data_IF_368536561648
#
_entry.id   IF_368536561648
#
_cell.length_a   1.000
_cell.length_b   1.000
_cell.length_c   1.000
_cell.angle_alpha   90.00
_cell.angle_beta   90.00
_cell.angle_gamma   90.00
#
_symmetry.space_group_name_H-M   'P 1'
#
loop_
_entity.id
_entity.type
_entity.pdbx_description
1 polymer ?
#
# COMPACT_ATOMS: atom_id res chain seq x y z
N UNK A 1 2.35 -6.52 2.12
CA UNK A 1 2.27 -5.38 1.21
C UNK A 1 2.46 -4.48 2.87
N UNK A 2 2.79 -3.52 2.21
CA UNK A 2 3.33 -2.49 3.30
C UNK A 2 2.87 -0.97 2.54
N UNK A 3 2.81 0.32 3.82
CA UNK A 3 2.10 1.15 3.53
C UNK A 3 3.38 2.21 4.55
N UNK A 4 3.70 2.85 4.12
CA UNK A 4 5.13 3.76 4.50
C UNK A 4 4.77 5.48 4.81
N UNK A 5 4.49 6.26 5.54
CA UNK A 5 4.67 7.09 6.08
C UNK A 5 6.40 7.92 5.95
N UNK A 6 6.13 8.99 4.47
CA UNK A 6 7.63 9.45 4.68
C UNK A 6 8.32 10.88 3.97
N UNK A 7 7.99 12.04 5.00
CA UNK A 7 7.94 13.32 4.97
C UNK A 7 6.45 14.30 4.40
N UNK A 8 5.24 13.16 4.76
CA UNK A 8 4.00 13.64 4.00
C UNK A 8 3.51 13.55 3.30
N UNK A 9 4.27 11.88 2.36
CA UNK A 9 3.88 11.22 1.76
C UNK A 9 3.45 9.82 1.65
N UNK A 10 2.28 8.85 1.59
CA UNK A 10 2.28 7.80 1.96
C UNK A 10 2.54 6.90 0.75
N UNK A 11 3.22 6.28 0.72
CA UNK A 11 3.74 4.87 -0.29
C UNK A 11 3.15 3.42 -0.10
N UNK A 12 2.47 2.83 -0.78
CA UNK A 12 1.98 1.75 -1.12
C UNK A 12 2.77 0.63 -1.67
N UNK A 13 3.93 -0.29 -1.16
CA UNK A 13 3.86 -1.37 -1.74
C UNK A 13 3.26 -2.57 -1.63
N UNK A 14 3.14 -2.99 -3.03
CA UNK A 14 2.85 -3.90 -3.40
C UNK A 14 3.63 -5.36 -4.67
N UNK A 15 4.49 -6.15 -3.62
CA UNK A 15 5.05 -7.37 -3.88
C UNK A 15 3.80 -8.45 -4.52
N UNK A 16 4.03 -8.49 -5.97
CA UNK A 16 3.21 -10.02 -6.26
C UNK A 16 3.99 -10.49 -7.24
N UNK A 17 4.64 -11.97 -6.53
CA UNK A 17 5.53 -13.01 -7.11
C UNK A 17 6.79 -12.34 -8.14
N UNK A 18 7.01 -11.71 -9.24
CA UNK A 18 7.83 -10.60 -9.97
C UNK A 18 7.70 -9.69 -10.07
N UNK A 19 6.43 -9.17 -9.59
CA UNK A 19 6.67 -7.70 -9.99
C UNK A 19 6.08 -7.00 -8.47
N UNK A 20 7.14 -6.07 -8.08
CA UNK A 20 6.82 -4.97 -6.82
C UNK A 20 6.24 -3.44 -7.78
N UNK A 21 5.16 -3.30 -7.30
CA UNK A 21 4.24 -1.66 -7.66
C UNK A 21 4.29 -1.13 -5.78
N UNK A 22 5.20 0.20 -5.94
CA UNK A 22 4.99 1.39 -5.79
C UNK A 22 4.13 2.43 -5.79
N UNK A 23 2.97 2.86 -4.80
CA UNK A 23 2.26 3.84 -5.33
C UNK A 23 2.30 4.72 -4.48
N UNK A 24 2.84 5.96 -4.73
CA UNK A 24 2.36 7.38 -3.98
C UNK A 24 1.39 8.32 -3.89
N UNK A 25 0.66 8.67 -2.50
CA UNK A 25 0.15 9.46 -1.96
C UNK A 25 -0.08 10.70 -1.34
N UNK A 26 0.05 11.79 -1.37
CA UNK A 26 -0.15 12.98 -0.31
C UNK A 26 -0.99 12.88 0.51
N UNK A 27 -2.37 12.41 0.61
CA UNK A 27 -3.40 12.08 1.63
C UNK A 27 -3.50 10.56 2.19
N UNK A 28 -4.02 10.24 3.40
CA UNK A 28 -3.56 8.95 4.03
C UNK A 28 -4.79 8.04 3.86
N UNK A 29 -5.35 8.99 3.77
CA UNK A 29 -7.55 8.21 3.53
C UNK A 29 -6.91 7.86 2.19
N UNK A 30 -6.30 8.15 1.01
CA UNK A 30 -6.57 7.73 -0.02
C UNK A 30 -5.33 6.54 -0.40
N UNK A 31 -3.74 6.24 0.52
CA UNK A 31 -3.40 5.47 0.50
C UNK A 31 -3.83 4.46 1.09
N UNK A 32 -4.76 4.66 2.29
CA UNK A 32 -5.34 3.23 3.13
C UNK A 32 -6.02 2.61 2.17
N UNK A 33 -7.11 3.57 1.58
CA UNK A 33 -8.07 3.00 0.67
C UNK A 33 -7.61 2.19 -0.28
N UNK A 34 -6.49 2.74 -0.86
CA UNK A 34 -5.84 2.20 -2.24
C UNK A 34 -5.21 0.58 -1.69
N UNK A 35 -4.57 0.54 -0.30
CA UNK A 35 -4.34 -0.24 0.29
C UNK A 35 -4.86 -1.56 0.38
N UNK A 36 -6.08 -1.00 0.91
CA UNK A 36 -7.24 -2.03 1.39
C UNK A 36 -7.68 -2.95 0.24
N UNK A 37 -7.97 -1.72 -0.65
CA UNK A 37 -8.07 -2.57 -1.97
C UNK A 37 -7.38 -3.65 -2.45
N UNK A 38 -6.06 -3.04 -2.94
CA UNK A 38 -4.80 -3.90 -3.00
C UNK A 38 -5.14 -5.63 -2.17
N UNK A 39 -5.52 -5.53 -0.50
CA UNK A 39 -5.61 -6.23 0.15
C UNK A 39 -6.39 -7.23 -0.36
N UNK A 40 -7.68 -6.43 -0.43
CA UNK A 40 -8.71 -7.75 -0.91
C UNK A 40 -8.61 -8.45 -2.64
N UNK A 41 -8.20 -7.29 -3.15
CA UNK A 41 -7.79 -7.94 -4.81
C UNK A 41 -6.44 -9.18 -4.66
N UNK A 42 -5.71 -9.29 -3.74
CA UNK A 42 -4.74 -9.84 -3.97
C UNK A 42 -4.93 -11.18 -2.74
N UNK A 43 -6.00 -11.20 -2.04
CA UNK A 43 -6.40 -12.15 -1.38
C UNK A 43 -5.34 -12.01 -0.02
N UNK A 44 -4.62 -10.85 0.59
CA UNK A 44 -4.44 -10.78 1.66
C UNK A 44 -4.95 -10.57 2.78
N UNK A 45 -4.02 -11.57 4.14
CA UNK A 45 -4.86 -11.82 5.11
C UNK A 45 -4.63 -9.86 6.11
N UNK A 46 -3.82 -9.20 5.74
CA UNK A 46 -3.30 -7.99 6.24
C UNK A 46 -2.50 -7.05 5.51
N UNK A 47 -2.19 -5.53 5.65
CA UNK A 47 -1.00 -5.52 5.22
C UNK A 47 0.41 -4.50 6.72
N UNK A 48 0.87 -4.45 6.48
CA UNK A 48 1.83 -3.53 7.40
C UNK A 48 1.88 -2.33 7.28
N UNK A 49 1.85 -1.73 8.16
CA UNK A 49 2.05 -0.10 8.21
C UNK A 49 3.24 0.26 8.98
N UNK A 50 4.45 0.78 8.38
CA UNK A 50 5.80 1.32 8.81
C UNK A 50 5.88 2.49 8.80
#
# INVERSE_FOLDING_TARGET
MEVVEAGGEWSVRVAKEDQEITRSFVIESFALSYAEGQRIRLDLDKFVRL
#
